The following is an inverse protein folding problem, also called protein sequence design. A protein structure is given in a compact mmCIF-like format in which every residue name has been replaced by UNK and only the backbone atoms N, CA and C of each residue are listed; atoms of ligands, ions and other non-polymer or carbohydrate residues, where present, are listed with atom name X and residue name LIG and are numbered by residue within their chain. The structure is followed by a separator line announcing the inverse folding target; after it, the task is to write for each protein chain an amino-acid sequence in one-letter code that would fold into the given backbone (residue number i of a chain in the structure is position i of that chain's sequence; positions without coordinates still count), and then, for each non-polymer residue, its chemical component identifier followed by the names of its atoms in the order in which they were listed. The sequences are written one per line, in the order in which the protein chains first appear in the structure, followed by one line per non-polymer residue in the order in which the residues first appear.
data_IF_363405414532
#
_entry.id   IF_363405414532
#
_cell.length_a   1.000
_cell.length_b   1.000
_cell.length_c   1.000
_cell.angle_alpha   90.00
_cell.angle_beta   90.00
_cell.angle_gamma   90.00
#
_symmetry.space_group_name_H-M   'P 1'
#
loop_
_entity.id
_entity.type
_entity.pdbx_description
1 polymer ?
#
# COMPACT_ATOMS: atom_id res chain seq x y z
N UNK A 1 -13.76 2.52 -1.42
CA UNK A 1 -14.51 3.46 -0.66
C UNK A 1 -14.92 2.74 1.16
N UNK A 2 -14.61 2.31 2.13
CA UNK A 2 -15.16 2.09 3.09
C UNK A 2 -15.47 2.71 3.72
N UNK A 3 -16.60 3.00 3.85
CA UNK A 3 -17.60 3.80 4.76
C UNK A 3 -16.93 2.97 5.98
N UNK A 4 -16.45 4.33 7.00
CA UNK A 4 -16.54 3.46 8.58
C UNK A 4 -18.03 4.26 8.68
N UNK A 5 -18.65 3.58 9.50
CA UNK A 5 -20.09 3.75 10.31
C UNK A 5 -20.06 3.35 11.18
N UNK A 6 -20.20 4.68 11.87
CA UNK A 6 -20.48 4.73 13.73
C UNK A 6 -21.28 3.77 14.67
N UNK A 7 -20.96 3.42 15.75
CA UNK A 7 -21.84 2.55 16.47
C UNK A 7 -23.49 2.94 16.63
N UNK A 8 -24.36 2.29 16.59
CA UNK A 8 -25.87 2.47 16.45
C UNK A 8 -26.38 2.18 17.34
N UNK A 9 -26.71 3.14 18.32
CA UNK A 9 -26.94 2.70 19.73
C UNK A 9 -28.64 3.07 19.72
N UNK A 10 -28.99 1.85 19.01
CA UNK A 10 -30.97 1.77 19.47
C UNK A 10 -31.26 1.23 20.34
N UNK A 11 -32.48 1.57 20.72
CA UNK A 11 -33.08 0.97 22.14
C UNK A 11 -32.80 -0.57 22.54
N UNK A 12 -33.29 -1.64 21.31
CA UNK A 12 -32.55 -2.93 21.64
C UNK A 12 -31.22 -3.15 21.68
N UNK A 13 -30.31 -2.75 21.14
CA UNK A 13 -28.95 -2.64 21.41
C UNK A 13 -28.52 -2.60 22.60
N UNK A 14 -29.33 -1.25 23.24
CA UNK A 14 -29.01 -1.20 25.05
C UNK A 14 -29.20 -1.82 25.87
N UNK A 15 -30.68 -2.38 25.53
CA UNK A 15 -31.13 -3.72 26.49
C UNK A 15 -30.56 -4.80 26.41
N UNK A 16 -29.86 -5.06 24.78
CA UNK A 16 -29.19 -5.84 24.67
C UNK A 16 -27.57 -6.15 25.13
N UNK A 17 -27.10 -5.16 25.15
CA UNK A 17 -25.61 -4.98 26.13
C UNK A 17 -25.92 -4.58 27.92
N UNK A 18 -27.31 -4.24 28.33
CA UNK A 18 -27.42 -4.47 29.55
C UNK A 18 -27.50 -6.17 29.77
N UNK A 19 -28.03 -7.06 29.34
CA UNK A 19 -28.41 -8.26 29.60
C UNK A 19 -26.60 -8.60 29.80
N UNK A 20 -26.06 -8.79 28.77
CA UNK A 20 -24.39 -9.04 29.14
C UNK A 20 -23.97 -8.55 30.08
N UNK A 21 -24.23 -7.48 30.51
CA UNK A 21 -23.78 -6.78 31.79
C UNK A 21 -24.37 -7.24 33.44
N UNK A 22 -25.64 -8.29 33.36
CA UNK A 22 -26.12 -9.08 33.99
C UNK A 22 -25.69 -10.86 33.87
N UNK A 23 -24.68 -10.83 32.64
CA UNK A 23 -24.25 -12.07 32.86
C UNK A 23 -25.14 -13.22 32.55
N UNK A 24 -26.10 -12.53 31.27
CA UNK A 24 -26.74 -13.61 30.72
C UNK A 24 -26.22 -14.36 29.25
N UNK A 25 -26.49 -15.31 29.16
CA UNK A 25 -25.51 -16.21 27.65
C UNK A 25 -26.48 -15.35 26.56
N UNK A 26 -25.47 -15.60 25.46
CA UNK A 26 -25.71 -15.40 23.92
C UNK A 26 -27.51 -16.09 23.80
N UNK A 27 -27.49 -17.34 24.05
CA UNK A 27 -28.62 -18.33 23.88
C UNK A 27 -29.59 -18.05 24.59
N UNK A 28 -29.42 -17.70 25.93
CA UNK A 28 -30.89 -16.94 26.73
C UNK A 28 -31.18 -15.33 26.23
N UNK A 29 -30.46 -15.04 25.77
CA UNK A 29 -30.85 -13.34 24.85
C UNK A 29 -31.23 -13.76 23.56
N UNK A 30 -31.15 -15.11 22.90
CA UNK A 30 -31.39 -14.82 21.45
C UNK A 30 -33.34 -15.52 21.52
N UNK A 31 -32.80 -16.33 22.66
CA UNK A 31 -34.59 -16.78 23.31
C UNK A 31 -35.53 -15.68 24.15
N UNK A 32 -35.11 -15.02 24.41
CA UNK A 32 -35.94 -13.68 25.43
C UNK A 32 -36.52 -12.57 24.04
N UNK A 33 -35.42 -12.25 22.84
CA UNK A 33 -35.71 -11.22 22.32
C UNK A 33 -36.25 -11.69 20.79
N UNK A 34 -36.72 -13.55 20.86
CA UNK A 34 -37.29 -13.99 19.58
C UNK A 34 -36.92 -14.50 18.80
N UNK A 35 -35.39 -14.42 18.97
CA UNK A 35 -34.39 -15.16 17.51
C UNK A 35 -34.12 -16.27 17.59
N UNK A 36 -34.22 -17.22 15.77
CA UNK A 36 -34.12 -18.49 15.98
C UNK A 36 -32.78 -18.84 16.39
N UNK A 37 -31.87 -18.44 16.34
CA UNK A 37 -30.56 -18.93 16.79
C UNK A 37 -29.47 -17.69 17.32
N UNK A 38 -28.26 -17.91 17.82
CA UNK A 38 -27.57 -17.07 18.06
C UNK A 38 -26.53 -16.11 17.21
N UNK A 39 -26.92 -16.80 15.77
CA UNK A 39 -26.32 -16.15 14.84
C UNK A 39 -27.38 -15.20 14.06
N UNK A 40 -28.03 -15.28 14.08
CA UNK A 40 -29.14 -14.39 14.13
C UNK A 40 -29.46 -12.88 15.05
N UNK A 41 -28.82 -12.83 16.32
CA UNK A 41 -28.38 -11.95 17.11
C UNK A 41 -27.30 -11.16 16.81
N UNK A 42 -25.59 -11.67 16.50
CA UNK A 42 -24.75 -11.72 16.13
C UNK A 42 -25.10 -10.93 14.82
N UNK A 43 -26.14 -10.85 13.91
CA UNK A 43 -25.80 -10.71 12.24
C UNK A 43 -26.83 -9.87 12.74
N UNK A 44 -27.98 -8.99 13.85
CA UNK A 44 -28.38 -8.18 14.18
C UNK A 44 -27.18 -7.05 14.82
N UNK A 45 -26.57 -7.45 15.89
CA UNK A 45 -25.42 -6.96 16.30
C UNK A 45 -24.33 -6.14 15.14
N UNK A 46 -24.19 -6.84 13.91
CA UNK A 46 -23.26 -6.46 13.16
C UNK A 46 -23.56 -5.30 11.97
N UNK A 47 -24.99 -6.03 12.14
CA UNK A 47 -25.56 -4.65 11.18
C UNK A 47 -26.02 -3.23 11.65
N UNK A 48 -25.22 -3.43 13.23
CA UNK A 48 -24.99 -2.07 13.64
C UNK A 48 -23.59 -1.90 14.09
N UNK A 49 -22.77 -2.19 13.88
CA UNK A 49 -20.95 -2.02 13.89
C UNK A 49 -21.11 -2.13 15.13
N UNK A 50 -21.60 -3.57 15.79
CA UNK A 50 -20.77 -4.08 17.19
C UNK A 50 -20.27 -5.55 16.81
N UNK A 51 -19.47 -5.95 16.98
CA UNK A 51 -18.84 -7.37 16.98
C UNK A 51 -18.51 -7.96 17.65
N UNK A 52 -19.16 -9.53 17.86
CA UNK A 52 -18.70 -10.06 18.93
C UNK A 52 -17.15 -10.67 19.42
N UNK A 53 -16.70 -10.24 20.48
CA UNK A 53 -15.19 -11.11 20.87
C UNK A 53 -15.39 -11.87 22.07
N UNK A 54 -14.86 -13.21 21.52
CA UNK A 54 -14.83 -14.74 21.49
C UNK A 54 -14.07 -14.22 22.81
N UNK A 55 -13.09 -13.25 23.27
CA UNK A 55 -12.14 -13.46 24.45
C UNK A 55 -12.95 -12.79 25.62
N UNK A 56 -13.81 -12.13 25.03
CA UNK A 56 -14.18 -10.76 26.08
C UNK A 56 -15.71 -11.47 26.90
N UNK A 57 -16.27 -12.14 25.68
CA UNK A 57 -17.79 -12.55 25.98
C UNK A 57 -19.23 -11.63 26.06
N UNK A 58 -18.33 -10.69 25.49
CA UNK A 58 -19.68 -9.28 25.00
C UNK A 58 -19.24 -8.45 23.44
N UNK A 59 -20.19 -7.72 23.18
CA UNK A 59 -20.08 -6.96 21.68
C UNK A 59 -19.36 -5.62 22.32
N UNK A 60 -17.95 -5.24 21.80
CA UNK A 60 -17.16 -4.53 21.92
C UNK A 60 -17.87 -3.48 20.68
N UNK A 61 -17.80 -1.99 21.27
CA UNK A 61 -18.20 -0.70 20.09
C UNK A 61 -16.84 -0.86 19.23
N UNK A 62 -17.15 -1.09 17.69
CA UNK A 62 -15.99 -0.62 16.90
C UNK A 62 -15.57 0.72 17.44
N UNK A 63 -15.24 0.44 18.63
CA UNK A 63 -14.39 2.43 18.60
C UNK A 63 -13.22 2.25 17.61
N UNK A 64 -12.68 3.46 17.15
CA UNK A 64 -11.36 4.16 16.49
C UNK A 64 -10.50 3.49 18.07
N UNK A 65 -9.84 2.86 18.11
CA UNK A 65 -8.78 2.60 19.51
C UNK A 65 -7.91 1.06 19.36
N UNK A 66 -8.13 0.52 18.05
CA UNK A 66 -6.72 -0.30 17.80
C UNK A 66 -5.40 0.60 17.46
N UNK A 67 -4.16 0.60 17.69
CA UNK A 67 -3.58 1.34 17.29
C UNK A 67 -2.92 0.75 15.71
N UNK A 68 -3.87 1.07 15.17
CA UNK A 68 -3.78 1.03 13.63
C UNK A 68 -3.39 2.32 12.85
N UNK A 69 -3.32 3.47 12.78
CA UNK A 69 -2.59 4.68 12.50
C UNK A 69 -1.52 4.62 12.67
N UNK A 70 -0.73 3.65 12.49
CA UNK A 70 0.58 3.40 12.32
C UNK A 70 1.05 2.91 11.11
N UNK A 71 1.24 3.92 10.03
CA UNK A 71 1.18 3.19 8.26
C UNK A 71 2.48 2.24 8.60
N UNK A 72 3.66 2.45 9.59
CA UNK A 72 4.21 1.04 9.35
C UNK A 72 4.08 -0.21 10.40
N UNK A 73 2.76 -0.27 10.63
CA UNK A 73 2.89 -1.52 11.13
C UNK A 73 1.85 -3.18 10.01
N UNK A 74 1.58 -2.29 9.28
CA UNK A 74 1.49 -2.90 7.64
C UNK A 74 2.45 -2.89 6.98
N UNK A 75 3.67 -2.59 7.29
CA UNK A 75 5.18 -2.81 6.46
C UNK A 75 5.89 -3.87 6.45
N UNK A 76 5.86 -5.09 5.59
CA UNK A 76 6.53 -5.93 6.48
C UNK A 76 8.37 -5.82 5.70
N UNK A 77 8.10 -5.06 5.02
CA UNK A 77 9.71 -4.38 4.50
C UNK A 77 10.34 -4.73 5.08
N UNK A 78 11.87 -4.25 4.97
CA UNK A 78 13.07 -4.15 5.77
C UNK A 78 12.59 -2.75 6.76
N UNK A 79 12.36 -1.53 5.46
CA UNK A 79 12.07 -0.34 6.42
C UNK A 79 11.30 -0.42 7.69
N UNK A 80 9.89 -0.84 7.38
CA UNK A 80 8.95 -1.11 8.33
C UNK A 80 9.09 -1.85 9.61
N UNK A 81 10.28 -2.43 9.38
CA UNK A 81 11.27 -3.75 10.15
C UNK A 81 11.82 -2.52 11.43
N UNK A 82 12.60 -1.63 10.63
CA UNK A 82 13.30 -0.65 11.09
C UNK A 82 12.51 0.51 12.19
N UNK A 83 11.59 0.65 11.47
CA UNK A 83 10.68 1.43 12.11
C UNK A 83 9.72 0.97 13.79
N UNK A 84 9.28 -0.24 13.77
CA UNK A 84 8.90 -1.04 14.89
C UNK A 84 9.77 -1.13 16.02
N UNK A 85 11.54 -1.57 15.59
CA UNK A 85 12.69 -1.62 16.22
C UNK A 85 12.99 -0.52 16.71
N UNK A 86 12.52 1.11 16.02
CA UNK A 86 12.34 2.05 16.87
C UNK A 86 11.60 2.68 17.98
N UNK A 87 10.57 1.91 17.28
CA UNK A 87 9.20 1.73 18.41
C UNK A 87 9.22 0.94 19.69
N UNK A 88 10.24 -0.20 19.52
CA UNK A 88 10.20 -0.79 20.52
C UNK A 88 11.07 -0.16 22.00
N UNK A 89 11.56 0.86 21.07
CA UNK A 89 12.40 1.57 22.48
C UNK A 89 13.95 0.75 22.82
N UNK A 90 14.42 -0.37 22.20
CA UNK A 90 15.19 -1.42 22.87
C UNK A 90 16.65 -1.52 22.21
N UNK A 91 16.78 -0.41 21.30
CA UNK A 91 18.12 -0.80 20.62
C UNK A 91 18.39 0.95 20.16
N UNK A 92 19.41 1.43 20.37
CA UNK A 92 20.36 2.64 19.67
C UNK A 92 20.23 2.66 18.30
N UNK A 93 20.33 3.80 17.85
CA UNK A 93 20.73 3.59 15.85
C UNK A 93 21.77 3.08 15.69
N UNK A 94 22.70 2.72 15.86
CA UNK A 94 23.88 2.70 15.92
C UNK A 94 24.04 0.72 15.94
N UNK A 95 23.22 0.03 16.42
CA UNK A 95 22.75 -0.71 17.47
C UNK A 95 22.05 -1.58 15.73
N UNK A 96 20.70 -0.49 15.67
CA UNK A 96 19.84 -0.72 14.90
C UNK A 96 20.24 -1.20 13.52
N UNK A 97 20.80 -0.22 12.77
CA UNK A 97 22.09 -0.51 11.92
C UNK A 97 22.96 -1.14 11.39
N UNK A 98 22.99 -1.90 12.58
CA UNK A 98 24.38 -3.22 12.56
C UNK A 98 23.40 -4.89 12.43
N UNK A 99 22.07 -4.57 13.16
CA UNK A 99 21.26 -5.69 13.31
C UNK A 99 20.48 -5.59 11.67
N UNK A 100 20.30 -4.72 11.12
CA UNK A 100 19.58 -4.54 9.43
C UNK A 100 20.89 -4.86 8.46
N UNK A 101 22.14 -4.98 8.81
CA UNK A 101 23.28 -5.00 8.04
C UNK A 101 23.85 -3.96 7.31
N UNK A 102 23.82 -2.96 7.97
CA UNK A 102 24.26 -1.69 7.22
C UNK A 102 25.42 -1.55 8.08
N UNK A 103 26.02 -0.71 7.27
CA UNK A 103 27.35 -0.11 7.76
C UNK A 103 27.36 0.85 8.54
N UNK A 104 26.70 1.64 8.64
CA UNK A 104 26.82 2.89 9.41
C UNK A 104 25.40 3.09 9.81
N UNK A 105 25.05 3.92 10.75
CA UNK A 105 23.30 4.65 11.10
C UNK A 105 23.08 5.48 9.96
N UNK A 106 24.15 6.72 9.50
CA UNK A 106 23.98 7.26 8.35
C UNK A 106 23.50 6.46 6.90
N UNK A 107 24.19 5.25 6.63
CA UNK A 107 23.57 4.73 5.55
C UNK A 107 21.99 4.08 5.44
N UNK A 108 22.16 3.77 6.78
CA UNK A 108 20.55 3.67 7.55
C UNK A 108 19.38 5.00 7.29
N UNK A 109 20.04 5.92 7.53
CA UNK A 109 18.99 7.28 7.36
C UNK A 109 18.72 7.26 5.78
N UNK A 110 19.93 6.81 5.17
CA UNK A 110 20.00 7.33 3.64
C UNK A 110 19.03 6.36 3.10
N UNK A 111 18.86 4.53 3.17
CA UNK A 111 18.10 3.91 2.89
C UNK A 111 16.63 4.48 2.95
N UNK A 112 16.03 5.01 4.46
CA UNK A 112 14.93 5.16 5.05
C UNK A 112 14.32 6.27 4.13
N UNK A 113 15.24 7.24 3.79
CA UNK A 113 14.65 8.73 2.84
C UNK A 113 14.82 8.02 1.56
N UNK A 114 15.47 7.34 1.22
CA UNK A 114 15.31 6.66 -0.32
C UNK A 114 13.85 5.58 -0.72
N UNK A 115 13.01 5.00 0.82
CA UNK A 115 11.99 4.77 1.22
C UNK A 115 10.97 5.60 1.35
N UNK A 116 11.07 6.73 0.95
CA UNK A 116 10.21 7.87 1.80
C UNK A 116 9.87 7.69 2.94
N UNK A 117 10.86 7.97 4.01
CA UNK A 117 10.99 7.95 5.21
C UNK A 117 11.34 8.82 6.15
N UNK A 118 10.47 9.58 6.44
CA UNK A 118 11.80 10.73 7.44
C UNK A 118 11.99 10.38 8.67
N UNK A 119 12.61 10.95 9.16
CA UNK A 119 13.09 10.90 11.06
C UNK A 119 11.96 12.64 11.41
N UNK A 120 11.35 11.90 12.27
CA UNK A 120 10.55 13.08 13.26
C UNK A 120 11.21 12.85 14.62
N UNK A 121 11.66 13.94 14.99
CA UNK A 121 12.55 14.34 15.97
C UNK A 121 11.77 14.64 17.50
N UNK A 122 10.37 14.73 17.25
CA UNK A 122 9.08 15.01 18.38
C UNK A 122 8.87 13.71 18.73
N UNK A 123 8.59 12.17 18.06
CA UNK A 123 8.18 11.28 17.87
C UNK A 123 9.55 9.85 17.81
N UNK A 124 10.85 10.41 17.86
CA UNK A 124 11.84 9.58 18.15
C UNK A 124 11.79 8.65 16.77
N UNK A 125 10.85 8.60 15.60
CA UNK A 125 10.75 7.05 15.17
C UNK A 125 10.79 8.20 13.83
N UNK A 126 10.71 7.12 12.56
CA UNK A 126 10.83 7.31 11.11
C UNK A 126 9.19 7.66 10.66
N UNK A 127 8.50 8.12 9.75
CA UNK A 127 7.39 8.52 9.04
C UNK A 127 7.62 8.47 7.81
N UNK A 128 6.63 7.37 7.08
CA UNK A 128 5.92 7.71 5.93
C UNK A 128 5.46 8.46 5.68
N UNK A 129 6.16 9.05 4.57
CA UNK A 129 5.49 10.51 3.95
C UNK A 129 4.93 9.76 2.38
N UNK A 130 3.62 9.73 2.08
CA UNK A 130 2.83 9.82 1.12
C UNK A 130 3.83 10.50 0.02
N UNK A 131 3.53 10.62 -1.07
CA UNK A 131 3.92 11.64 -2.09
C UNK A 131 2.83 12.79 -2.37
N UNK A 132 1.85 12.35 -1.96
CA UNK A 132 0.61 13.04 -2.29
C UNK A 132 0.01 14.36 -1.18
N UNK A 133 0.76 14.33 0.01
CA UNK A 133 0.39 15.17 1.12
C UNK A 133 2.31 16.20 0.92
N UNK A 134 1.58 17.37 0.55
CA UNK A 134 2.73 18.67 0.15
C UNK A 134 1.87 19.29 1.86
N UNK A 135 2.84 18.59 2.84
CA UNK A 135 2.81 20.09 4.54
C UNK A 135 3.79 19.80 4.64
N UNK A 136 4.20 21.10 4.30
CA UNK A 136 5.48 22.12 4.88
C UNK A 136 7.06 21.36 5.14
N UNK A 137 7.82 22.21 4.14
CA UNK A 137 8.57 23.01 5.67
C UNK A 137 9.47 22.11 6.54
N UNK A 138 10.78 21.46 6.56
CA UNK A 138 11.82 21.54 8.01
C UNK A 138 12.90 20.88 7.82
N UNK A 139 13.67 21.74 6.57
CA UNK A 139 14.82 21.15 6.94
C UNK A 139 16.19 21.80 7.07
N UNK A 140 16.96 22.63 7.98
CA UNK A 140 17.95 22.90 8.58
C UNK A 140 18.75 22.53 7.60
N UNK A 141 18.87 23.75 6.85
CA UNK A 141 20.46 24.26 5.64
C UNK A 141 21.32 24.37 6.96
N UNK A 142 22.57 23.69 6.54
CA UNK A 142 24.15 23.80 7.54
C UNK A 142 24.70 23.48 5.90
N UNK A 143 25.13 24.16 5.52
CA UNK A 143 26.36 24.41 4.62
C UNK A 143 27.45 25.60 4.19
N UNK A 144 27.68 26.73 4.90
CA UNK A 144 28.18 27.60 4.30
C UNK A 144 29.75 27.41 4.34
N UNK A 145 29.72 26.81 2.70
CA UNK A 145 31.29 27.52 2.26
C UNK A 145 31.01 28.87 1.57
N UNK A 146 32.29 29.64 1.99
CA UNK A 146 32.74 30.97 1.60
C UNK A 146 33.54 30.92 0.49
N UNK A 147 33.46 31.01 -0.73
CA UNK A 147 34.35 30.58 -2.09
C UNK A 147 33.94 32.28 -2.79
N UNK A 148 34.09 33.46 -2.65
CA UNK A 148 34.04 34.77 -3.10
C UNK A 148 34.80 34.71 -4.72
N UNK A 149 34.42 34.67 -5.97
CA UNK A 149 35.13 35.13 -6.97
C UNK A 149 34.07 35.28 -8.16
N UNK A 150 34.37 36.83 -8.22
CA UNK A 150 33.62 37.66 -8.78
C UNK A 150 34.57 37.50 -10.60
N UNK A 151 33.49 37.39 -11.59
CA UNK A 151 34.04 37.23 -13.11
C UNK A 151 32.46 37.56 -13.88
N UNK A 152 32.63 38.72 -14.30
CA UNK A 152 31.61 39.48 -15.56
C UNK A 152 30.28 38.33 -15.83
N UNK A 153 29.46 38.63 -16.64
CA UNK A 153 28.53 38.03 -17.04
C UNK A 153 28.78 37.44 -18.84
N UNK A 154 28.98 36.59 -19.06
CA UNK A 154 29.16 36.17 -20.33
C UNK A 154 27.70 36.34 -21.40
N UNK A 155 28.02 37.18 -22.61
CA UNK A 155 27.09 37.31 -23.87
C UNK A 155 26.80 36.25 -24.67
N UNK A 156 25.82 35.55 -24.00
CA UNK A 156 25.24 34.77 -25.05
C UNK A 156 24.67 34.72 -26.52
N UNK A 157 25.45 34.27 -27.00
CA UNK A 157 24.93 33.75 -28.58
C UNK A 157 23.86 33.26 -28.95
N UNK A 158 23.32 34.06 -30.10
CA UNK A 158 21.50 33.53 -30.42
C UNK A 158 21.67 32.31 -30.20
N UNK A 159 22.32 31.45 -30.47
CA UNK A 159 22.17 29.82 -30.62
C UNK A 159 21.93 29.57 -28.97
N UNK A 160 22.88 30.14 -27.83
CA UNK A 160 22.59 29.86 -26.53
C UNK A 160 21.21 30.63 -26.05
N UNK A 161 20.63 31.86 -26.31
CA UNK A 161 19.42 31.99 -26.13
C UNK A 161 18.03 31.38 -26.58
N UNK A 162 18.19 30.90 -27.74
CA UNK A 162 17.38 29.54 -28.32
C UNK A 162 17.50 28.25 -27.50
N UNK A 163 18.76 28.06 -26.65
CA UNK A 163 18.72 26.60 -26.18
C UNK A 163 18.29 27.41 -24.26
N UNK A 164 18.28 28.25 -24.29
CA UNK A 164 17.89 28.82 -22.49
C UNK A 164 16.20 29.19 -22.60
N UNK A 165 15.85 28.85 -23.97
CA UNK A 165 14.50 29.16 -23.97
C UNK A 165 13.34 28.15 -23.82
N UNK A 166 14.47 26.66 -24.20
CA UNK A 166 13.92 25.46 -24.36
C UNK A 166 13.75 24.74 -22.27
N UNK A 167 15.03 25.65 -21.74
CA UNK A 167 14.97 24.88 -20.23
C UNK A 167 13.56 24.81 -19.33
N UNK A 168 12.52 25.62 -19.55
CA UNK A 168 11.16 25.37 -19.38
C UNK A 168 10.40 24.35 -19.36
N UNK A 169 10.74 23.28 -21.02
CA UNK A 169 10.84 22.80 -21.44
C UNK A 169 11.41 21.70 -20.31
N UNK A 170 12.75 21.38 -20.89
CA UNK A 170 13.44 20.23 -20.33
C UNK A 170 13.57 20.43 -18.73
N UNK A 171 13.33 21.32 -17.92
CA UNK A 171 12.58 21.44 -16.61
C UNK A 171 11.58 20.62 -16.34
N UNK A 172 10.26 20.41 -17.26
CA UNK A 172 8.97 20.09 -17.60
C UNK A 172 8.99 18.71 -17.99
N UNK A 173 9.84 17.95 -18.54
CA UNK A 173 10.29 17.08 -19.32
C UNK A 173 11.01 16.36 -18.30
N UNK A 174 12.18 16.41 -17.81
CA UNK A 174 12.89 16.83 -16.51
C UNK A 174 11.52 15.86 -14.84
N UNK A 175 10.42 16.98 -14.76
CA UNK A 175 9.68 16.75 -13.18
C UNK A 175 9.09 15.38 -14.26
N UNK A 176 8.56 15.07 -15.21
CA UNK A 176 7.75 13.77 -15.76
C UNK A 176 9.16 12.39 -16.13
N UNK A 177 10.19 12.53 -15.75
CA UNK A 177 10.81 11.74 -16.47
C UNK A 177 10.64 10.22 -15.99
N UNK A 178 9.91 9.73 -14.74
CA UNK A 178 9.42 8.45 -14.71
C UNK A 178 8.51 8.11 -15.23
N UNK A 179 7.38 9.16 -15.80
CA UNK A 179 5.94 8.77 -16.21
C UNK A 179 6.15 8.56 -18.27
N UNK A 180 7.42 9.70 -18.39
CA UNK A 180 8.32 9.73 -19.76
C UNK A 180 8.47 8.15 -19.90
N UNK A 181 9.35 7.49 -19.04
CA UNK A 181 10.69 6.09 -18.98
C UNK A 181 9.12 5.34 -18.62
N UNK A 182 8.46 5.50 -17.95
CA UNK A 182 7.01 3.96 -18.32
C UNK A 182 6.24 4.03 -19.58
N UNK A 183 6.05 5.44 -19.98
CA UNK A 183 5.69 5.61 -21.69
C UNK A 183 6.19 5.62 -22.75
N UNK A 184 7.36 5.30 -23.07
CA UNK A 184 8.50 5.34 -23.54
C UNK A 184 8.92 3.42 -23.44
N UNK A 185 9.05 2.74 -22.01
CA UNK A 185 9.43 1.69 -21.94
C UNK A 185 8.30 0.38 -21.62
N UNK A 186 6.98 0.75 -21.96
CA UNK A 186 5.75 0.18 -23.01
C UNK A 186 6.39 -0.54 -23.65
N UNK A 187 7.03 -2.12 -23.49
CA UNK A 187 6.89 -2.79 -25.20
C UNK A 187 5.68 -3.49 -25.62
N UNK A 188 4.99 -2.29 -25.76
CA UNK A 188 3.57 -2.97 -26.16
C UNK A 188 4.01 -2.73 -27.92
N UNK A 189 4.40 -3.33 -28.36
CA UNK A 189 4.73 -4.02 -29.49
C UNK A 189 2.66 -3.98 -29.91
N UNK A 190 2.27 -2.94 -30.58
CA UNK A 190 0.60 -2.04 -30.33
C UNK A 190 -0.15 -3.63 -31.15
N UNK A 191 -0.15 -4.45 -30.61
CA UNK A 191 -1.18 -5.83 -31.22
C UNK A 191 -0.14 -6.77 -30.67
N UNK A 192 0.62 -7.06 -30.34
CA UNK A 192 1.23 -8.51 -30.17
C UNK A 192 1.18 -9.04 -28.52
N UNK A 193 -0.05 -9.85 -27.75
CA UNK A 193 0.00 -10.21 -26.86
C UNK A 193 1.01 -10.79 -26.54
N UNK A 194 2.16 -10.91 -25.17
CA UNK A 194 3.14 -11.74 -24.49
C UNK A 194 3.16 -12.35 -24.31
N UNK A 195 3.66 -13.95 -25.11
CA UNK A 195 3.26 -14.95 -24.92
C UNK A 195 4.52 -15.53 -23.80
N UNK A 196 3.81 -15.94 -22.49
CA UNK A 196 4.53 -16.34 -21.26
C UNK A 196 4.54 -18.23 -21.29
N UNK A 197 5.50 -18.86 -21.38
CA UNK A 197 5.71 -20.28 -21.29
C UNK A 197 5.87 -20.64 -20.10
N UNK A 198 4.96 -20.76 -18.98
CA UNK A 198 5.09 -21.48 -17.92
C UNK A 198 5.60 -22.72 -17.91
N UNK A 199 6.73 -23.30 -17.10
CA UNK A 199 7.25 -24.48 -17.00
C UNK A 199 5.98 -25.00 -15.71
N UNK A 200 5.26 -26.52 -16.33
CA UNK A 200 5.25 -26.95 -14.65
C UNK A 200 3.60 -27.84 -15.19
N UNK A 201 3.15 -28.75 -14.60
CA UNK A 201 2.19 -29.87 -15.27
C UNK A 201 0.72 -29.09 -14.93
N UNK A 202 0.06 -28.95 -16.27
CA UNK A 202 -1.32 -28.20 -15.81
C UNK A 202 -2.43 -28.35 -15.35
N UNK A 203 -2.79 -27.80 -14.15
CA UNK A 203 -4.11 -28.11 -12.92
C UNK A 203 -4.99 -27.07 -13.27
N UNK A 204 -6.58 -27.87 -13.11
CA UNK A 204 -7.58 -27.05 -13.42
C UNK A 204 -8.12 -26.49 -12.18
N UNK A 205 -8.67 -25.17 -12.20
CA UNK A 205 -9.39 -24.77 -11.22
C UNK A 205 -10.27 -23.81 -11.80
N UNK A 206 -11.84 -23.87 -11.00
CA UNK A 206 -12.84 -22.93 -11.60
C UNK A 206 -12.86 -21.34 -11.13
N UNK A 207 -13.17 -20.93 -11.36
CA UNK A 207 -13.57 -19.33 -11.22
C UNK A 207 -14.80 -18.99 -11.65
N UNK A 208 -16.17 -18.19 -10.47
CA UNK A 208 -16.85 -17.19 -11.26
C UNK A 208 -16.67 -16.08 -11.64
N UNK A 209 -17.25 -15.93 -12.87
CA UNK A 209 -16.92 -14.45 -13.46
C UNK A 209 -18.67 -13.76 -13.88
N UNK A 210 -18.22 -12.20 -13.72
CA UNK A 210 -19.09 -11.62 -13.70
C UNK A 210 -19.93 -12.13 -15.75
N UNK A 211 -21.25 -12.19 -16.16
CA UNK A 211 -21.06 -12.23 -17.82
C UNK A 211 -20.63 -11.24 -18.80
N UNK A 212 -20.69 -10.27 -18.69
CA UNK A 212 -19.96 -9.12 -19.06
C UNK A 212 -18.50 -9.55 -19.33
N UNK A 213 -17.54 -9.61 -18.36
CA UNK A 213 -16.31 -10.02 -18.53
C UNK A 213 -15.66 -11.37 -19.12
N UNK A 214 -17.12 -12.55 -18.78
CA UNK A 214 -16.54 -13.75 -19.86
C UNK A 214 -17.05 -13.37 -20.93
N UNK A 215 -18.16 -12.68 -21.28
CA UNK A 215 -18.12 -11.76 -22.91
C UNK A 215 -16.86 -10.81 -23.24
N UNK A 216 -16.08 -10.15 -22.59
CA UNK A 216 -15.60 -9.42 -22.80
C UNK A 216 -13.74 -10.18 -23.78
N UNK A 217 -13.52 -11.41 -22.44
CA UNK A 217 -12.42 -12.63 -22.78
C UNK A 217 -12.96 -13.05 -23.89
N UNK A 218 -13.90 -13.84 -24.30
CA UNK A 218 -14.29 -14.30 -25.54
C UNK A 218 -13.67 -13.59 -27.07
N UNK A 219 -14.58 -12.25 -26.89
CA UNK A 219 -14.26 -11.48 -27.85
C UNK A 219 -12.70 -11.24 -28.24
N UNK A 220 -12.02 -10.78 -26.92
CA UNK A 220 -10.57 -10.63 -27.07
C UNK A 220 -9.74 -11.91 -27.52
N UNK A 221 -10.46 -13.02 -27.48
CA UNK A 221 -9.64 -14.32 -27.32
C UNK A 221 -10.24 -14.46 -28.79
N UNK A 222 -11.32 -14.55 -29.69
CA UNK A 222 -11.25 -14.04 -31.30
C UNK A 222 -10.50 -13.51 -31.54
N UNK A 223 -10.86 -11.88 -31.05
CA UNK A 223 -10.01 -10.91 -31.96
C UNK A 223 -8.78 -10.86 -32.41
N UNK A 224 -7.47 -11.88 -31.27
CA UNK A 224 -6.26 -12.04 -31.13
C UNK A 224 -5.81 -13.10 -31.86
N UNK A 225 -6.93 -14.46 -31.64
CA UNK A 225 -6.44 -15.37 -31.65
C UNK A 225 -5.56 -16.09 -30.85
N UNK A 226 -6.16 -15.75 -29.76
CA UNK A 226 -5.27 -16.10 -28.62
C UNK A 226 -6.56 -17.09 -27.71
N UNK A 227 -5.77 -18.21 -26.80
CA UNK A 227 -6.28 -18.89 -26.18
C UNK A 227 -6.69 -18.08 -24.28
N UNK A 228 -8.28 -19.09 -24.27
CA UNK A 228 -8.69 -18.26 -22.74
C UNK A 228 -7.27 -18.38 -21.98
N UNK A 229 -6.42 -19.86 -21.70
CA UNK A 229 -5.52 -20.11 -20.50
C UNK A 229 -4.45 -18.88 -20.73
N UNK A 230 -3.94 -18.55 -22.01
CA UNK A 230 -3.08 -17.62 -21.95
C UNK A 230 -3.54 -16.47 -21.52
N UNK A 231 -4.67 -15.68 -22.07
CA UNK A 231 -4.96 -14.59 -21.30
C UNK A 231 -4.75 -14.61 -20.12
N UNK A 232 -5.49 -15.52 -19.15
CA UNK A 232 -5.09 -15.77 -18.53
C UNK A 232 -4.43 -15.94 -16.98
N UNK A 233 -3.00 -16.72 -18.14
CA UNK A 233 -1.23 -16.34 -17.45
C UNK A 233 -1.01 -15.08 -17.52
N UNK A 234 -0.82 -14.67 -18.67
CA UNK A 234 -0.70 -13.11 -19.02
C UNK A 234 -1.06 -12.35 -17.73
N UNK A 235 -2.54 -12.29 -17.39
CA UNK A 235 -2.69 -11.50 -16.42
C UNK A 235 -2.84 -11.69 -15.39
N UNK A 236 -2.41 -12.75 -14.88
CA UNK A 236 -1.92 -13.17 -13.48
C UNK A 236 -0.41 -12.89 -13.50
N UNK A 237 0.42 -13.10 -14.70
CA UNK A 237 1.62 -12.69 -14.41
C UNK A 237 1.59 -11.31 -13.85
N UNK A 238 1.22 -10.29 -14.78
CA UNK A 238 1.19 -8.93 -14.70
C UNK A 238 0.53 -8.61 -13.34
N UNK A 239 -0.21 -9.48 -13.00
CA UNK A 239 -0.88 -9.05 -11.47
C UNK A 239 -0.15 -9.23 -10.19
N UNK A 240 0.25 -10.39 -10.33
CA UNK A 240 1.44 -11.04 -9.59
C UNK A 240 2.85 -9.82 -9.38
N UNK A 241 2.86 -9.47 -10.41
CA UNK A 241 4.69 -8.43 -11.10
C UNK A 241 4.16 -7.23 -10.34
N UNK A 242 2.48 -6.63 -10.40
CA UNK A 242 2.30 -5.56 -9.92
C UNK A 242 1.98 -5.40 -8.46
N UNK A 243 2.07 -6.27 -7.99
CA UNK A 243 1.27 -7.00 -6.13
C UNK A 243 2.65 -7.62 -5.30
N UNK A 244 3.72 -7.64 -6.02
CA UNK A 244 4.85 -7.57 -4.76
C UNK A 244 5.45 -9.06 -4.93
N UNK A 245 4.76 -10.10 -6.06
CA UNK A 245 5.29 -11.29 -6.96
C UNK A 245 6.60 -11.40 -7.69
N UNK A 246 6.86 -10.25 -7.59
CA UNK A 246 7.83 -10.10 -9.11
C UNK A 246 9.18 -11.34 -9.18
N UNK A 247 9.74 -10.96 -7.77
CA UNK A 247 10.72 -11.65 -7.78
C UNK A 247 10.50 -13.41 -7.93
N UNK A 248 9.17 -13.87 -7.82
CA UNK A 248 8.77 -15.40 -8.03
C UNK A 248 8.48 -15.89 -9.21
N UNK A 249 7.96 -14.39 -10.14
CA UNK A 249 7.65 -14.48 -11.23
C UNK A 249 8.67 -14.31 -12.37
N UNK A 250 10.04 -13.78 -11.75
CA UNK A 250 11.21 -13.80 -12.42
C UNK A 250 12.10 -15.06 -12.69
N UNK A 251 11.66 -15.89 -11.23
CA UNK A 251 12.27 -17.04 -11.02
C UNK A 251 11.07 -18.44 -11.96
N UNK A 252 10.08 -17.77 -11.98
CA UNK A 252 8.94 -19.20 -12.52
C UNK A 252 9.52 -18.76 -14.51
N UNK A 253 10.15 -17.59 -14.86
CA UNK A 253 9.91 -17.69 -16.38
C UNK A 253 11.74 -17.57 -16.40
N UNK A 254 12.39 -18.03 -15.95
CA UNK A 254 14.00 -18.00 -15.86
C UNK A 254 14.26 -19.78 -16.31
N UNK A 255 12.88 -20.34 -15.92
CA UNK A 255 13.22 -21.70 -16.19
C UNK A 255 12.80 -22.46 -17.36
#
# INVERSE_FOLDING_TARGET
MSKYTEPIYEKKVREILECFKQGKTKEQLAAEFGYANEKTLDNFMRRKNFSWDKNKGYYPTLEKNSPQNAPYLQDHSKAGKIAIMYEEGSLGPKEIAVKMGFESHSDLAQFMKAKNYIWDADTGNYIKVDPDNDDADNAPDDSRIEGDTSSAPPQLTSEQAELVSYLPLLRLLGEKNERLVELLEEPAVIGQVPRYVVPGVPTTKSIHFSNALAQMVADFSCEKNVKHKEIFEIALIEFFTKYGYEKEVKHLLKN
#
